data_IF_674103365316
#
_entry.id   IF_674103365316
#
_cell.length_a   1.000
_cell.length_b   1.000
_cell.length_c   1.000
_cell.angle_alpha   90.00
_cell.angle_beta   90.00
_cell.angle_gamma   90.00
#
_symmetry.space_group_name_H-M   'P 1'
#
loop_
_entity.id
_entity.type
_entity.pdbx_description
1 polymer ?
#
# COMPACT_ATOMS: atom_id res chain seq x y z
N UNK A 1 -16.29 -22.63 36.68
CA UNK A 1 -16.28 -22.53 34.48
C UNK A 1 -17.57 -21.77 33.90
N UNK A 2 -18.80 -22.03 35.01
CA UNK A 2 -20.15 -21.78 34.45
C UNK A 2 -20.35 -20.10 34.75
N UNK A 3 -19.68 -19.65 36.07
CA UNK A 3 -19.83 -17.96 36.40
C UNK A 3 -18.63 -17.16 34.98
N UNK A 4 -17.27 -17.98 34.72
CA UNK A 4 -16.83 -17.14 33.42
C UNK A 4 -16.86 -16.83 32.83
N UNK A 5 -17.80 -17.95 31.70
CA UNK A 5 -18.31 -17.90 30.70
C UNK A 5 -19.48 -17.29 30.39
N UNK A 6 -20.60 -16.62 31.62
CA UNK A 6 -21.26 -15.54 31.84
C UNK A 6 -20.87 -14.30 31.87
N UNK A 7 -19.85 -13.87 31.88
CA UNK A 7 -19.15 -12.98 32.26
C UNK A 7 -18.54 -12.03 31.17
N UNK A 8 -17.85 -13.71 30.19
CA UNK A 8 -17.59 -13.12 28.92
C UNK A 8 -18.34 -13.25 27.99
N UNK A 9 -19.51 -13.29 27.73
CA UNK A 9 -20.53 -13.81 26.99
C UNK A 9 -21.19 -11.73 27.12
N UNK A 10 -21.40 -11.42 28.61
CA UNK A 10 -21.09 -9.92 28.43
C UNK A 10 -20.37 -9.33 27.84
N UNK A 11 -19.35 -9.86 28.11
CA UNK A 11 -18.24 -8.31 27.57
C UNK A 11 -18.12 -8.32 26.41
N UNK A 12 -18.14 -9.52 25.68
CA UNK A 12 -18.56 -9.47 23.91
C UNK A 12 -19.36 -8.60 23.80
N UNK A 13 -20.76 -8.68 24.07
CA UNK A 13 -21.61 -8.15 23.56
C UNK A 13 -21.60 -6.69 24.35
N UNK A 14 -20.76 -6.29 25.20
CA UNK A 14 -20.89 -4.60 25.53
C UNK A 14 -19.72 -4.29 24.21
N UNK A 15 -18.57 -4.81 23.69
CA UNK A 15 -17.36 -4.52 22.52
C UNK A 15 -18.13 -3.97 21.78
N UNK A 16 -19.38 -5.54 21.26
CA UNK A 16 -19.91 -5.27 19.68
C UNK A 16 -21.02 -4.10 20.09
N UNK A 17 -21.46 -3.65 20.97
CA UNK A 17 -22.29 -2.87 21.24
C UNK A 17 -22.01 -1.22 21.02
N UNK A 18 -20.44 -1.51 21.51
CA UNK A 18 -19.19 -0.12 22.15
C UNK A 18 -19.39 0.26 20.23
N UNK A 19 -18.81 -0.95 19.68
CA UNK A 19 -18.13 -0.55 18.06
C UNK A 19 -19.44 -0.28 17.29
N UNK A 20 -20.75 -0.48 17.42
CA UNK A 20 -22.10 -0.34 16.64
C UNK A 20 -22.19 1.08 17.02
N UNK A 21 -21.97 1.28 18.25
CA UNK A 21 -22.51 3.09 18.49
C UNK A 21 -21.61 3.81 17.65
N UNK A 22 -20.68 3.73 17.35
CA UNK A 22 -19.41 4.59 16.83
C UNK A 22 -19.76 4.64 15.43
N UNK A 23 -21.12 3.95 14.80
CA UNK A 23 -22.17 4.02 13.55
C UNK A 23 -23.03 4.16 13.78
N UNK A 24 -23.59 5.19 12.49
CA UNK A 24 -25.04 5.51 11.98
C UNK A 24 -25.41 5.11 10.70
N UNK A 25 -26.30 4.17 10.39
CA UNK A 25 -26.77 3.66 9.09
C UNK A 25 -25.33 2.93 8.58
N UNK A 26 -24.22 2.69 8.73
CA UNK A 26 -23.34 2.29 8.40
C UNK A 26 -22.09 3.50 8.49
N UNK A 27 -22.38 4.60 8.56
CA UNK A 27 -21.70 5.54 8.64
C UNK A 27 -21.18 5.99 9.97
N UNK A 28 -19.86 6.41 9.74
CA UNK A 28 -18.80 6.61 11.24
C UNK A 28 -19.87 8.33 12.25
N UNK A 29 -20.09 7.53 13.26
CA UNK A 29 -21.42 8.94 13.89
C UNK A 29 -20.39 9.65 14.59
N UNK A 30 -19.64 10.82 14.14
CA UNK A 30 -18.67 11.66 15.16
C UNK A 30 -19.16 11.88 15.93
N UNK A 31 -20.20 12.47 16.58
CA UNK A 31 -21.40 12.66 17.74
C UNK A 31 -20.98 11.52 19.02
N UNK A 32 -22.03 10.26 18.56
CA UNK A 32 -21.41 8.89 19.24
C UNK A 32 -20.13 8.75 19.47
N UNK A 33 -19.06 8.71 19.01
CA UNK A 33 -17.43 8.60 18.73
C UNK A 33 -17.10 9.64 19.51
N UNK A 34 -17.57 10.95 20.06
CA UNK A 34 -17.32 11.89 20.90
C UNK A 34 -17.77 11.64 22.04
N UNK A 35 -18.85 11.33 22.52
CA UNK A 35 -19.92 10.82 23.60
C UNK A 35 -18.93 9.28 24.23
N UNK A 36 -18.31 9.03 23.26
CA UNK A 36 -17.56 7.33 23.95
C UNK A 36 -16.08 8.51 24.46
N UNK A 37 -15.75 9.49 23.34
CA UNK A 37 -14.33 9.82 24.11
C UNK A 37 -15.05 10.37 25.51
N UNK A 38 -15.55 11.45 25.58
CA UNK A 38 -16.25 11.83 27.05
C UNK A 38 -16.19 11.48 28.11
N UNK A 39 -16.82 10.07 27.64
CA UNK A 39 -16.88 9.02 28.88
C UNK A 39 -15.59 7.84 29.26
N UNK A 40 -14.72 8.33 28.62
CA UNK A 40 -13.37 7.84 28.80
C UNK A 40 -13.40 6.51 28.05
N UNK A 41 -14.72 5.29 27.51
CA UNK A 41 -14.43 4.00 27.39
C UNK A 41 -12.77 3.72 26.67
N UNK A 42 -12.65 4.55 25.89
CA UNK A 42 -10.96 4.05 25.18
C UNK A 42 -10.07 3.64 26.29
N UNK A 43 -10.23 4.41 27.45
CA UNK A 43 -8.93 4.26 28.33
C UNK A 43 -8.92 2.58 29.33
N UNK A 44 -11.06 2.53 29.59
CA UNK A 44 -10.78 1.19 30.13
C UNK A 44 -10.57 -0.24 28.94
N UNK A 45 -10.51 0.40 27.59
CA UNK A 45 -10.33 -0.68 26.71
C UNK A 45 -8.64 -0.96 26.80
N UNK A 46 -8.14 0.46 26.75
CA UNK A 46 -7.21 -0.07 26.34
C UNK A 46 -5.85 -0.53 27.91
N UNK A 47 -6.81 -0.36 29.36
CA UNK A 47 -6.63 -1.13 30.31
C UNK A 47 -6.73 -2.53 30.50
N UNK A 48 -7.94 -2.79 29.47
CA UNK A 48 -8.19 -4.38 29.48
C UNK A 48 -7.30 -4.93 28.28
N UNK A 49 -6.63 -4.20 27.47
CA UNK A 49 -6.21 -4.74 26.47
C UNK A 49 -4.45 -5.36 27.06
N UNK A 50 -4.33 -4.39 28.22
CA UNK A 50 -2.78 -4.50 29.08
C UNK A 50 -2.86 -5.61 30.07
N UNK A 51 -4.15 -6.29 29.82
CA UNK A 51 -4.40 -7.44 31.17
C UNK A 51 -4.06 -8.72 30.39
N UNK A 52 -2.64 -9.16 31.26
CA UNK A 52 -2.15 -10.72 31.28
C UNK A 52 -3.08 -11.61 30.79
N UNK A 53 -3.05 -12.65 29.75
CA UNK A 53 -3.92 -13.52 29.71
C UNK A 53 -2.85 -15.15 29.23
N UNK A 54 -3.56 -16.31 29.97
CA UNK A 54 -2.94 -17.36 29.36
C UNK A 54 -3.62 -18.19 28.07
N UNK A 55 -2.32 -17.84 26.90
CA UNK A 55 -2.57 -17.51 25.57
C UNK A 55 -2.60 -18.77 25.23
N UNK A 56 -2.50 -19.88 25.92
CA UNK A 56 -2.54 -21.38 25.75
C UNK A 56 -4.05 -21.80 25.77
N UNK A 57 -4.53 -21.44 26.86
CA UNK A 57 -5.78 -21.94 28.03
C UNK A 57 -6.99 -21.29 28.11
N UNK A 58 -6.43 -19.77 27.36
CA UNK A 58 -7.89 -19.35 27.65
C UNK A 58 -8.42 -18.63 25.63
N UNK A 59 -9.29 -19.41 25.62
CA UNK A 59 -9.90 -19.75 24.06
C UNK A 59 -11.00 -18.10 24.20
N UNK A 60 -11.24 -17.43 25.01
CA UNK A 60 -12.31 -16.24 25.16
C UNK A 60 -11.60 -14.84 24.71
N UNK A 61 -10.39 -14.74 25.50
CA UNK A 61 -9.30 -13.64 25.41
C UNK A 61 -9.00 -13.33 24.43
N UNK A 62 -8.66 -13.90 23.43
CA UNK A 62 -7.92 -13.24 22.03
C UNK A 62 -9.09 -12.71 21.62
N UNK A 63 -10.24 -13.41 21.70
CA UNK A 63 -11.58 -13.21 21.08
C UNK A 63 -11.94 -11.33 21.23
N UNK A 64 -11.97 -11.34 22.81
CA UNK A 64 -11.87 -9.92 23.42
C UNK A 64 -11.50 -9.01 22.72
N UNK A 65 -9.87 -9.71 22.86
CA UNK A 65 -9.23 -8.39 22.58
C UNK A 65 -8.93 -7.99 21.10
N UNK A 66 -9.57 -8.92 19.85
CA UNK A 66 -9.31 -8.40 19.05
C UNK A 66 -11.02 -8.01 18.54
N UNK A 67 -12.00 -7.78 19.44
CA UNK A 67 -13.20 -7.19 19.41
C UNK A 67 -13.08 -5.60 20.06
N UNK A 68 -11.33 -5.40 21.42
CA UNK A 68 -11.08 -4.51 21.58
C UNK A 68 -10.62 -3.79 20.63
N UNK A 69 -9.88 -4.13 19.69
CA UNK A 69 -9.00 -3.21 18.59
C UNK A 69 -10.25 -3.15 18.01
N UNK A 70 -11.20 -3.89 16.91
CA UNK A 70 -12.28 -3.26 15.98
C UNK A 70 -12.72 -2.37 16.54
N UNK A 71 -13.01 -2.01 18.00
CA UNK A 71 -13.59 -1.19 18.72
C UNK A 71 -13.00 0.43 18.82
N UNK A 72 -11.59 0.42 18.96
CA UNK A 72 -10.86 1.14 18.89
C UNK A 72 -10.72 2.25 17.48
N UNK A 73 -10.49 0.85 16.73
CA UNK A 73 -10.54 1.55 14.64
C UNK A 73 -12.22 2.03 14.90
N UNK A 74 -13.14 1.51 15.27
CA UNK A 74 -14.16 2.03 14.99
C UNK A 74 -14.49 3.57 15.70
N UNK A 75 -13.47 3.81 16.77
CA UNK A 75 -13.74 5.01 17.28
C UNK A 75 -12.90 5.61 16.67
N UNK A 76 -11.71 5.56 15.96
CA UNK A 76 -11.05 6.49 14.95
C UNK A 76 -11.75 6.84 13.76
N UNK A 77 -12.29 5.81 13.59
CA UNK A 77 -12.62 6.20 11.91
C UNK A 77 -13.37 7.41 11.30
N UNK A 78 -12.60 8.49 10.72
CA UNK A 78 -13.30 9.66 10.18
C UNK A 78 -13.36 10.55 11.29
N UNK A 79 -12.30 10.38 12.35
CA UNK A 79 -12.52 11.40 13.57
C UNK A 79 -11.14 11.68 14.40
N UNK A 80 -10.77 13.10 13.91
CA UNK A 80 -9.49 13.55 14.08
C UNK A 80 -9.10 13.54 15.33
N UNK A 81 -10.22 14.06 16.38
CA UNK A 81 -9.75 13.90 17.63
C UNK A 81 -9.61 13.07 18.56
N UNK A 82 -10.42 11.68 18.01
CA UNK A 82 -10.30 10.67 18.57
C UNK A 82 -8.87 10.07 18.14
N UNK A 83 -8.46 10.14 17.10
CA UNK A 83 -6.97 9.98 15.86
C UNK A 83 -5.92 10.17 17.33
N UNK A 84 -5.91 11.74 17.09
CA UNK A 84 -4.68 12.59 17.80
C UNK A 84 -5.12 12.27 19.62
N UNK A 85 -6.39 11.72 20.44
CA UNK A 85 -6.43 11.50 21.05
C UNK A 85 -5.76 9.85 21.50
N UNK A 86 -5.90 8.78 21.09
CA UNK A 86 -5.46 7.63 21.11
C UNK A 86 -4.17 7.65 20.44
N UNK A 87 -3.32 8.47 19.90
CA UNK A 87 -1.80 8.52 19.36
C UNK A 87 -1.24 8.81 20.53
N UNK A 88 -1.62 9.34 21.00
CA UNK A 88 -0.91 9.61 22.96
C UNK A 88 -0.76 8.31 23.81
N UNK A 89 -1.04 6.92 23.65
CA UNK A 89 -0.89 6.21 23.96
C UNK A 89 -0.41 4.95 23.54
N UNK A 90 0.40 5.10 22.35
CA UNK A 90 0.81 4.80 21.32
C UNK A 90 2.25 4.21 22.46
N UNK A 91 3.02 3.06 22.20
CA UNK A 91 4.05 3.03 22.94
C UNK A 91 4.87 1.79 22.32
N UNK A 92 6.37 2.03 22.25
CA UNK A 92 7.68 1.00 21.36
C UNK A 92 8.22 0.38 22.77
N UNK A 93 8.15 1.37 23.59
CA UNK A 93 8.66 0.87 24.89
C UNK A 93 8.12 -0.57 25.51
N UNK A 94 8.96 -1.64 25.83
CA UNK A 94 8.49 -3.32 26.71
C UNK A 94 8.11 -2.73 27.71
N UNK A 95 8.60 -2.07 28.37
CA UNK A 95 8.06 -1.94 30.08
C UNK A 95 7.19 -0.45 29.88
N UNK A 96 6.62 -0.26 28.57
CA UNK A 96 4.87 0.68 28.75
C UNK A 96 4.03 0.31 29.72
N UNK A 97 4.02 1.67 30.42
CA UNK A 97 2.79 1.28 31.10
C UNK A 97 1.10 0.72 30.63
N UNK A 98 0.80 0.19 31.40
CA UNK A 98 -0.73 -0.39 31.74
C UNK A 98 -1.45 1.08 31.29
N UNK A 99 -2.37 0.16 30.21
CA UNK A 99 -3.16 1.13 29.61
C UNK A 99 -2.92 2.13 28.46
N UNK A 100 -1.32 1.50 27.44
CA UNK A 100 -0.93 1.69 26.43
C UNK A 100 -0.82 1.07 25.24
N UNK A 101 -0.62 1.13 24.26
CA UNK A 101 -0.58 0.12 22.68
C UNK A 101 -0.13 0.11 22.55
N UNK A 102 1.07 -1.17 22.85
CA UNK A 102 2.06 -1.52 22.73
C UNK A 102 2.21 -2.38 21.23
N UNK A 103 2.80 -1.84 20.20
CA UNK A 103 3.34 -2.12 19.00
C UNK A 103 3.96 -3.31 18.90
N UNK A 104 3.17 -4.27 18.84
CA UNK A 104 3.81 -6.16 19.15
C UNK A 104 3.32 -6.93 18.09
N UNK A 105 1.90 -6.49 17.42
CA UNK A 105 1.48 -7.33 16.87
C UNK A 105 0.36 -6.94 15.60
N UNK A 106 0.11 -7.91 14.38
CA UNK A 106 -0.39 -7.08 13.82
C UNK A 106 -1.55 -6.47 13.92
N UNK A 107 -2.61 -6.96 14.59
CA UNK A 107 -3.59 -6.19 15.47
C UNK A 107 -3.37 -5.18 15.91
N UNK A 108 -2.37 -4.65 16.74
CA UNK A 108 -2.08 -3.27 16.93
C UNK A 108 -1.39 -2.46 15.62
N UNK A 109 -0.73 -3.02 14.82
CA UNK A 109 -0.29 -2.35 13.58
C UNK A 109 -1.99 -1.98 12.80
N UNK A 110 -3.09 -2.85 12.87
CA UNK A 110 -4.07 -2.29 11.80
C UNK A 110 -4.81 -1.68 12.84
N UNK A 111 -4.44 -1.61 14.25
CA UNK A 111 -5.11 -0.52 14.99
C UNK A 111 -4.35 1.17 14.50
N UNK A 112 -3.30 1.05 14.43
CA UNK A 112 -2.07 2.06 14.30
C UNK A 112 -3.14 2.60 12.39
N UNK A 113 -2.84 1.86 11.91
CA UNK A 113 -3.48 2.24 10.53
C UNK A 113 -4.34 3.21 10.30
N UNK A 114 -5.97 2.68 11.40
CA UNK A 114 -6.62 3.26 11.68
C UNK A 114 -7.02 5.11 12.66
N UNK A 115 -5.43 5.02 13.54
CA UNK A 115 -5.18 6.25 13.81
C UNK A 115 -4.91 7.21 13.08
N UNK A 116 -3.52 6.80 12.06
CA UNK A 116 -2.82 7.40 11.41
C UNK A 116 -4.14 8.04 9.62
N UNK A 117 -5.10 7.11 9.73
CA UNK A 117 -5.76 7.03 7.97
C UNK A 117 -6.84 8.49 8.01
N UNK A 118 -6.19 9.12 6.98
CA UNK A 118 -6.70 10.45 6.40
C UNK A 118 -6.42 11.44 7.50
N UNK A 119 -5.12 11.76 8.72
CA UNK A 119 -4.63 12.37 9.56
C UNK A 119 -3.24 12.79 9.11
N UNK A 120 -3.10 13.83 8.23
CA UNK A 120 -1.91 15.17 8.01
C UNK A 120 -1.28 15.33 9.20
N UNK A 121 -1.61 15.87 10.07
CA UNK A 121 -1.18 16.42 10.98
C UNK A 121 0.03 15.42 11.74
N UNK A 122 -1.45 14.29 11.83
CA UNK A 122 -0.30 13.09 13.25
C UNK A 122 0.97 12.24 11.96
N UNK A 123 0.73 12.11 10.61
CA UNK A 123 1.23 11.24 9.52
C UNK A 123 3.00 12.17 9.13
N UNK A 124 2.58 13.83 9.69
CA UNK A 124 3.81 14.43 9.60
C UNK A 124 4.78 14.54 10.58
N UNK A 125 4.25 14.28 11.71
CA UNK A 125 4.81 14.09 12.93
C UNK A 125 5.18 13.10 13.77
N UNK A 126 4.57 11.86 12.66
CA UNK A 126 5.58 10.70 13.43
C UNK A 126 6.96 10.79 13.35
N UNK A 127 7.71 9.55 14.62
CA UNK A 127 8.43 9.35 15.12
C UNK A 127 9.35 8.51 14.48
N UNK A 128 10.86 8.72 13.97
CA UNK A 128 11.48 7.89 13.43
C UNK A 128 11.43 6.49 13.78
N UNK A 129 11.79 6.77 15.44
CA UNK A 129 11.83 5.27 16.16
C UNK A 129 10.63 4.35 15.94
N UNK A 130 9.73 4.91 15.90
CA UNK A 130 7.88 4.31 15.27
C UNK A 130 8.65 3.78 14.02
N UNK A 131 8.99 4.49 13.23
CA UNK A 131 9.06 3.96 11.66
C UNK A 131 10.03 2.63 11.79
N UNK A 132 10.77 2.60 12.89
CA UNK A 132 12.06 1.44 12.42
C UNK A 132 11.43 0.45 13.60
N UNK A 133 10.78 0.61 14.29
CA UNK A 133 10.31 -0.16 15.09
C UNK A 133 8.97 -0.87 14.25
N UNK A 134 8.45 -1.18 13.28
CA UNK A 134 7.48 -0.99 12.33
C UNK A 134 8.01 -1.75 11.62
N UNK A 135 9.69 -1.58 10.82
CA UNK A 135 10.33 -2.38 10.40
C UNK A 135 10.96 -3.65 10.79
N UNK A 136 11.26 -3.23 11.99
CA UNK A 136 12.08 -4.59 12.32
C UNK A 136 10.63 -5.32 12.80
N UNK A 137 9.89 -4.86 13.28
CA UNK A 137 8.33 -6.23 12.98
C UNK A 137 8.46 -7.10 12.12
N UNK A 138 7.93 -6.30 10.57
CA UNK A 138 8.21 -7.08 9.74
C UNK A 138 9.18 -8.18 9.60
N UNK A 139 10.12 -7.80 9.96
CA UNK A 139 12.06 -8.54 10.43
C UNK A 139 11.85 -9.61 11.09
N UNK A 140 11.43 -9.39 11.97
CA UNK A 140 11.54 -10.44 13.44
C UNK A 140 10.62 -10.88 13.70
N UNK A 141 9.18 -10.29 13.20
CA UNK A 141 7.99 -11.56 13.75
C UNK A 141 6.88 -11.89 12.88
N UNK A 142 6.58 -11.06 11.74
CA UNK A 142 5.83 -11.74 10.24
C UNK A 142 6.06 -11.05 9.04
N UNK A 143 6.09 -11.01 7.88
CA UNK A 143 5.91 -10.50 7.09
C UNK A 143 4.86 -10.84 6.25
N UNK A 144 4.34 -9.36 6.79
CA UNK A 144 2.79 -9.27 6.60
C UNK A 144 1.82 -7.92 6.24
N UNK A 145 1.22 -7.43 5.26
CA UNK A 145 1.05 -6.37 4.34
C UNK A 145 -0.06 -5.15 5.40
N UNK A 146 -0.50 -5.76 6.32
CA UNK A 146 -1.05 -4.68 7.01
C UNK A 146 0.44 -3.93 7.76
N UNK A 147 1.45 -4.47 7.70
CA UNK A 147 2.70 -3.49 8.60
C UNK A 147 2.53 -2.17 7.02
N UNK A 148 3.08 -2.72 5.70
CA UNK A 148 2.69 -1.72 5.03
C UNK A 148 1.77 -0.89 4.76
N UNK A 149 0.73 -1.07 4.78
CA UNK A 149 -0.82 -0.74 4.87
C UNK A 149 -0.32 0.56 5.81
N UNK A 150 0.20 0.04 6.99
CA UNK A 150 0.36 1.21 8.11
C UNK A 150 1.40 2.32 7.36
N UNK A 151 2.26 1.93 7.34
CA UNK A 151 3.38 2.70 6.56
C UNK A 151 2.91 3.32 5.48
N UNK A 152 1.98 3.06 4.44
CA UNK A 152 1.49 3.89 3.32
C UNK A 152 0.53 4.65 4.17
N UNK A 153 0.37 4.39 5.20
CA UNK A 153 -1.18 5.40 6.07
C UNK A 153 -0.28 6.75 6.62
N UNK A 154 0.90 6.54 6.51
CA UNK A 154 1.83 8.04 6.97
C UNK A 154 2.42 8.60 5.43
N UNK A 155 2.76 8.03 4.64
CA UNK A 155 3.78 8.86 3.30
C UNK A 155 2.66 9.14 2.27
N UNK A 156 1.46 8.90 2.63
CA UNK A 156 0.50 9.64 1.59
C UNK A 156 -0.94 9.71 2.12
N UNK A 157 -1.62 11.20 1.72
CA UNK A 157 -3.04 10.96 2.54
C UNK A 157 -3.75 12.02 1.60
N UNK A 158 -5.35 11.17 1.27
CA UNK A 158 -5.64 11.83 0.07
C UNK A 158 -5.49 11.91 -1.30
N UNK A 159 -4.25 10.99 -1.75
CA UNK A 159 -3.24 11.33 -2.35
C UNK A 159 -2.48 12.39 -2.90
N UNK A 160 -2.25 13.18 -1.55
CA UNK A 160 -1.17 13.93 -0.95
C UNK A 160 -0.06 13.79 -0.26
N UNK A 161 1.32 13.51 -1.08
CA UNK A 161 2.66 13.04 -0.14
C UNK A 161 2.46 14.29 1.30
N UNK A 162 3.25 13.40 2.21
CA UNK A 162 3.81 13.77 3.44
C UNK A 162 5.37 13.88 3.33
N UNK A 163 5.92 14.38 2.43
CA UNK A 163 7.31 14.30 2.21
C UNK A 163 8.64 13.87 3.46
N UNK A 164 8.44 14.94 4.56
CA UNK A 164 9.03 14.22 5.58
C UNK A 164 9.02 12.91 5.99
N UNK A 165 7.59 12.65 5.75
CA UNK A 165 7.34 10.96 5.99
C UNK A 165 7.95 10.08 5.11
N UNK A 166 7.79 10.04 3.60
CA UNK A 166 8.59 9.90 2.79
C UNK A 166 9.79 9.06 2.90
N UNK A 167 10.52 10.21 2.70
CA UNK A 167 11.89 9.95 3.18
C UNK A 167 11.97 9.18 4.30
N UNK A 168 11.59 9.50 5.67
CA UNK A 168 11.65 8.45 6.73
C UNK A 168 11.91 6.93 6.08
N UNK A 169 10.53 6.93 6.05
CA UNK A 169 9.64 5.25 5.76
C UNK A 169 10.53 4.80 4.46
N UNK A 170 11.40 5.31 3.37
CA UNK A 170 11.71 4.87 1.81
C UNK A 170 13.34 4.67 2.81
N UNK A 171 13.52 5.60 3.33
CA UNK A 171 15.46 5.53 4.35
C UNK A 171 14.90 4.37 4.80
N UNK A 172 14.36 3.86 5.86
CA UNK A 172 14.51 2.58 6.76
C UNK A 172 13.92 1.69 5.77
N UNK A 173 13.44 1.31 4.76
CA UNK A 173 12.88 0.21 3.93
C UNK A 173 13.94 -0.24 3.10
N UNK A 174 14.13 0.76 2.47
CA UNK A 174 15.72 0.74 1.91
C UNK A 174 17.16 -0.11 2.15
N UNK A 175 17.15 0.38 3.47
CA UNK A 175 17.94 0.06 4.46
C UNK A 175 17.67 -1.12 5.36
N UNK A 176 16.73 -1.50 5.55
CA UNK A 176 16.26 -3.69 6.03
C UNK A 176 16.81 -4.50 5.08
N UNK A 177 16.58 -5.67 5.43
CA UNK A 177 16.95 -6.68 4.88
C UNK A 177 16.57 -7.16 3.55
N UNK A 178 16.89 -8.07 3.16
CA UNK A 178 16.67 -8.62 1.64
C UNK A 178 15.42 -9.17 2.11
N UNK A 179 14.97 -9.60 3.37
CA UNK A 179 13.89 -10.98 3.97
C UNK A 179 12.60 -9.36 3.74
N UNK A 180 12.69 -8.24 4.33
CA UNK A 180 11.67 -6.81 4.13
C UNK A 180 11.76 -6.68 2.55
N UNK A 181 13.04 -6.56 2.22
CA UNK A 181 13.12 -6.17 1.00
C UNK A 181 12.55 -7.30 -0.14
N UNK A 182 11.34 -7.93 0.00
CA UNK A 182 11.27 -8.87 -0.97
C UNK A 182 10.63 -8.74 -1.76
N UNK A 183 11.34 -7.90 -3.17
CA UNK A 183 11.22 -7.51 -4.64
C UNK A 183 11.67 -8.48 -5.51
N UNK A 184 12.61 -9.11 -5.20
CA UNK A 184 12.14 -10.29 -6.69
C UNK A 184 12.89 -9.87 -7.95
N UNK A 185 14.19 -8.72 -7.64
CA UNK A 185 14.53 -8.25 -8.83
C UNK A 185 15.98 -9.10 -9.49
N UNK A 186 16.42 -10.17 -8.81
CA UNK A 186 17.49 -11.02 -8.99
C UNK A 186 16.35 -12.11 -10.33
N UNK A 187 17.26 -12.97 -10.95
CA UNK A 187 16.62 -13.73 -12.10
C UNK A 187 15.99 -14.83 -11.20
N UNK A 188 16.76 -15.65 -10.11
CA UNK A 188 16.20 -16.64 -9.67
C UNK A 188 14.70 -16.26 -8.48
N UNK A 189 14.97 -14.90 -8.17
CA UNK A 189 13.60 -14.53 -7.02
C UNK A 189 12.60 -13.84 -8.11
N UNK A 190 12.59 -13.71 -9.24
CA UNK A 190 11.69 -13.28 -10.51
C UNK A 190 11.05 -14.88 -10.94
N UNK A 191 11.61 -15.77 -10.82
CA UNK A 191 10.70 -16.84 -11.55
C UNK A 191 10.19 -17.31 -10.36
N UNK A 192 10.35 -17.06 -8.94
CA UNK A 192 9.40 -17.46 -8.04
C UNK A 192 8.23 -16.53 -8.01
N UNK A 193 8.76 -15.04 -8.19
CA UNK A 193 7.27 -13.99 -8.48
C UNK A 193 6.78 -14.73 -9.70
N UNK A 194 6.93 -15.23 -10.81
CA UNK A 194 5.93 -15.55 -11.88
C UNK A 194 5.54 -16.86 -10.85
N UNK A 195 5.82 -17.47 -10.91
CA UNK A 195 5.30 -18.96 -10.45
C UNK A 195 3.93 -18.40 -9.32
N UNK A 196 4.47 -17.21 -8.05
CA UNK A 196 3.22 -17.45 -7.60
C UNK A 196 1.94 -16.47 -7.94
N UNK A 197 2.22 -15.28 -9.22
CA UNK A 197 1.38 -14.64 -9.82
C UNK A 197 -0.05 -15.85 -10.71
N UNK A 198 1.03 -17.40 -11.27
CA UNK A 198 0.71 -18.58 -11.73
C UNK A 198 -0.79 -19.30 -11.32
N UNK A 199 -0.15 -19.06 -9.91
CA UNK A 199 -0.84 -19.89 -8.94
C UNK A 199 -1.66 -18.66 -7.68
N UNK A 200 -1.85 -17.56 -7.97
CA UNK A 200 -2.44 -16.87 -7.44
C UNK A 200 -3.97 -17.24 -7.45
N UNK A 201 -4.52 -17.27 -6.19
CA UNK A 201 -6.51 -17.09 -5.98
C UNK A 201 -6.66 -15.53 -6.38
N UNK A 202 -8.29 -15.86 -6.62
CA UNK A 202 -8.63 -14.40 -6.46
C UNK A 202 -8.66 -13.63 -5.58
N UNK A 203 -8.03 -14.31 -4.43
CA UNK A 203 -8.51 -13.96 -3.15
C UNK A 203 -6.81 -13.78 -2.25
N UNK A 204 -6.06 -13.00 -1.73
CA UNK A 204 -4.70 -12.90 -1.48
C UNK A 204 -4.94 -12.56 -0.24
N UNK A 205 -4.50 -13.27 0.95
CA UNK A 205 -4.36 -12.58 2.37
C UNK A 205 -3.43 -12.02 2.94
N UNK A 206 -3.43 -11.29 3.45
CA UNK A 206 -1.91 -10.32 4.36
C UNK A 206 -0.91 -11.46 4.72
N UNK A 207 -0.58 -12.24 5.14
CA UNK A 207 0.23 -13.10 5.03
C UNK A 207 0.61 -13.74 3.60
N UNK A 208 0.28 -13.76 2.45
CA UNK A 208 0.79 -13.80 1.30
C UNK A 208 1.71 -13.09 1.06
N UNK A 209 3.24 -14.24 0.68
CA UNK A 209 3.98 -13.28 0.28
C UNK A 209 3.65 -12.65 -1.42
N UNK A 210 3.02 -12.60 -2.33
CA UNK A 210 2.59 -11.80 -3.22
C UNK A 210 1.76 -10.92 -3.10
N UNK A 211 1.12 -10.81 -2.03
CA UNK A 211 0.31 -9.72 -1.41
C UNK A 211 1.17 -8.51 -0.62
N UNK A 212 2.55 -9.13 0.08
CA UNK A 212 3.14 -8.33 0.72
C UNK A 212 4.22 -7.40 -0.60
N UNK A 213 4.42 -8.30 -1.68
CA UNK A 213 5.05 -7.81 -2.50
C UNK A 213 4.53 -6.95 -3.79
N UNK A 214 3.52 -6.84 -3.42
CA UNK A 214 2.53 -6.12 -4.13
C UNK A 214 2.22 -4.58 -3.10
N UNK A 215 2.03 -5.03 -2.40
CA UNK A 215 2.16 -3.33 -1.06
C UNK A 215 3.41 -3.10 -0.85
N UNK A 216 4.62 -3.76 -0.74
CA UNK A 216 5.69 -2.84 -1.08
C UNK A 216 6.21 -2.16 -2.08
N UNK A 217 5.81 -2.89 -3.46
CA UNK A 217 6.03 -2.02 -4.55
C UNK A 217 4.75 -0.53 -4.32
N UNK A 218 3.93 -0.42 -3.96
CA UNK A 218 2.70 0.56 -3.55
C UNK A 218 3.32 1.08 -2.88
N UNK A 219 3.79 0.76 -1.48
CA UNK A 219 4.45 1.89 -0.91
C UNK A 219 5.95 2.32 -1.10
N UNK A 220 6.61 1.69 -1.73
CA UNK A 220 7.61 2.55 -2.61
C UNK A 220 7.24 3.79 -3.71
N UNK A 221 6.15 3.37 -4.46
CA UNK A 221 5.56 4.26 -5.31
C UNK A 221 4.62 5.69 -4.75
N UNK A 222 4.18 5.16 -3.61
CA UNK A 222 3.66 6.09 -2.83
C UNK A 222 4.82 6.95 -2.00
N UNK A 223 6.18 6.32 -1.81
CA UNK A 223 7.16 7.25 -0.88
C UNK A 223 7.64 8.11 -1.91
N UNK A 224 7.45 7.85 -3.73
CA UNK A 224 8.58 8.74 -4.72
C UNK A 224 7.54 9.67 -5.00
N UNK A 225 5.87 9.75 -4.66
CA UNK A 225 5.41 11.12 -5.14
C UNK A 225 5.17 12.19 -4.88
N UNK A 226 4.97 13.12 -5.78
CA UNK A 226 5.19 14.65 -5.51
C UNK A 226 6.30 15.19 -5.73
N UNK A 227 7.45 14.18 -6.44
CA UNK A 227 8.72 15.13 -7.08
C UNK A 227 9.58 14.38 -5.79
N UNK A 228 9.63 13.63 -5.20
CA UNK A 228 11.21 13.75 -4.19
C UNK A 228 12.56 13.17 -5.37
N UNK A 229 13.16 13.90 -5.83
CA UNK A 229 14.24 13.42 -6.57
C UNK A 229 15.32 12.48 -4.93
N UNK A 230 15.34 12.65 -4.08
CA UNK A 230 16.34 12.14 -3.41
C UNK A 230 15.23 10.78 -2.70
N UNK A 231 14.02 10.31 -2.32
CA UNK A 231 13.60 9.19 -2.09
C UNK A 231 13.68 8.31 -3.98
N UNK A 232 13.24 9.27 -4.76
CA UNK A 232 13.29 8.42 -6.92
C UNK A 232 14.53 8.02 -6.61
N UNK A 233 15.49 8.39 -6.70
CA UNK A 233 16.78 7.98 -6.66
C UNK A 233 17.13 6.65 -6.03
N UNK A 234 16.91 6.52 -4.73
CA UNK A 234 16.82 5.33 -3.66
C UNK A 234 16.30 4.60 -4.26
N UNK A 235 14.58 4.97 -4.13
CA UNK A 235 13.98 3.35 -4.73
C UNK A 235 14.01 3.29 -6.30
N UNK A 236 14.25 3.90 -7.14
CA UNK A 236 14.96 3.56 -8.14
C UNK A 236 16.25 2.52 -8.21
N UNK A 237 16.98 2.78 -7.22
CA UNK A 237 18.23 1.50 -6.66
C UNK A 237 17.44 0.37 -6.48
N UNK A 238 16.23 -0.09 -6.08
CA UNK A 238 15.81 -1.04 -5.59
C UNK A 238 15.45 -1.75 -6.58
N UNK A 239 14.19 -0.98 -7.60
CA UNK A 239 13.44 -1.15 -8.52
C UNK A 239 13.84 -0.63 -10.02
N UNK A 240 14.81 -1.39 -10.33
CA UNK A 240 15.28 -0.78 -11.73
C UNK A 240 14.41 -0.99 -13.07
N UNK A 241 14.48 -0.09 -14.05
CA UNK A 241 13.85 0.28 -15.15
C UNK A 241 13.58 -1.18 -15.52
N UNK A 242 14.70 -1.72 -15.76
CA UNK A 242 14.46 -3.28 -16.82
C UNK A 242 13.71 -4.46 -16.07
N UNK A 243 13.54 -4.12 -14.66
CA UNK A 243 12.84 -5.18 -13.87
C UNK A 243 11.63 -4.67 -14.52
N UNK A 244 11.01 -3.42 -14.04
CA UNK A 244 9.43 -3.36 -13.93
C UNK A 244 9.14 -3.59 -15.79
N UNK A 245 9.69 -3.21 -16.36
CA UNK A 245 9.32 -3.60 -18.02
C UNK A 245 9.51 -5.14 -17.96
N UNK A 246 10.25 -6.18 -17.40
CA UNK A 246 9.94 -7.09 -17.25
C UNK A 246 8.73 -7.69 -16.66
N UNK A 247 8.91 -7.58 -15.48
CA UNK A 247 7.52 -7.68 -14.71
C UNK A 247 6.39 -7.63 -15.24
N UNK A 248 5.18 -6.46 -16.09
CA UNK A 248 4.56 -5.86 -16.11
C UNK A 248 3.96 -7.09 -17.80
N UNK A 249 5.27 -6.81 -18.12
CA UNK A 249 5.00 -7.31 -19.92
C UNK A 249 5.20 -9.26 -19.62
N UNK A 250 5.17 -9.89 -18.67
CA UNK A 250 5.37 -11.28 -18.06
C UNK A 250 3.71 -11.39 -18.46
N UNK A 251 3.68 -13.00 -19.22
CA UNK A 251 2.18 -13.51 -19.32
C UNK A 251 1.12 -13.77 -18.29
N UNK A 252 2.04 -13.71 -16.99
CA UNK A 252 1.48 -14.21 -15.74
C UNK A 252 1.08 -12.81 -15.08
N UNK A 253 1.63 -12.24 -15.40
CA UNK A 253 1.17 -10.79 -14.49
C UNK A 253 0.11 -10.41 -14.15
N UNK A 254 -0.24 -10.45 -13.30
CA UNK A 254 -1.82 -10.06 -12.30
C UNK A 254 -1.99 -8.65 -12.60
N UNK A 255 -2.92 -8.05 -12.78
CA UNK A 255 -3.72 -6.46 -12.25
C UNK A 255 -3.31 -5.87 -11.63
N UNK A 256 -3.60 -6.82 -10.60
CA UNK A 256 -3.11 -5.51 -9.50
C UNK A 256 -1.55 -5.79 -9.37
N UNK A 257 -0.71 -6.54 -9.81
CA UNK A 257 0.80 -6.64 -9.64
C UNK A 257 0.99 -5.19 -10.87
N UNK A 258 0.52 -5.30 -12.31
CA UNK A 258 0.50 -4.19 -12.89
C UNK A 258 0.07 -2.60 -12.38
N UNK A 259 -0.82 -2.66 -11.73
CA UNK A 259 -0.98 -1.31 -10.80
C UNK A 259 -0.06 -0.71 -9.80
N UNK A 260 0.36 -1.83 -9.10
CA UNK A 260 1.56 -1.31 -8.09
C UNK A 260 2.56 -0.76 -8.97
N UNK A 261 3.28 -1.66 -9.81
CA UNK A 261 4.37 -1.53 -10.95
C UNK A 261 4.43 -0.41 -11.89
N UNK A 262 2.89 0.42 -12.47
CA UNK A 262 3.40 1.31 -13.12
C UNK A 262 2.66 2.45 -12.03
N UNK A 263 2.27 2.78 -11.11
CA UNK A 263 1.84 3.61 -10.51
C UNK A 263 3.62 4.23 -9.63
N UNK A 264 4.45 2.93 -9.67
CA UNK A 264 5.53 3.21 -9.22
C UNK A 264 6.77 3.51 -10.85
N UNK A 265 6.34 2.60 -11.59
CA UNK A 265 6.76 3.61 -13.09
C UNK A 265 6.47 5.51 -13.23
N UNK A 266 5.33 5.50 -12.88
CA UNK A 266 4.64 7.11 -13.01
C UNK A 266 5.39 8.08 -11.69
N UNK A 267 5.38 7.22 -10.96
CA UNK A 267 6.10 8.38 -9.75
C UNK A 267 7.24 8.70 -9.86
N UNK A 268 8.08 7.22 -10.00
CA UNK A 268 9.50 7.37 -9.29
C UNK A 268 10.65 7.61 -10.81
N UNK A 269 10.10 7.04 -12.45
CA UNK A 269 10.14 7.78 -13.71
C UNK A 269 10.09 8.30 -14.52
N UNK A 270 8.65 8.59 -14.63
CA UNK A 270 7.92 9.68 -15.44
C UNK A 270 7.68 11.11 -14.54
N UNK A 271 6.61 10.66 -13.80
CA UNK A 271 6.86 12.26 -12.81
C UNK A 271 7.54 12.67 -11.87
N UNK A 272 8.83 12.52 -12.09
CA UNK A 272 9.92 12.89 -11.68
C UNK A 272 10.92 14.12 -11.72
N UNK A 273 11.29 14.59 -10.77
CA UNK A 273 12.30 15.79 -11.05
C UNK A 273 13.70 15.02 -11.48
N UNK A 274 14.07 14.17 -11.25
CA UNK A 274 15.32 13.25 -11.49
C UNK A 274 15.15 13.13 -13.15
N UNK A 275 16.49 13.15 -13.77
CA UNK A 275 16.83 12.85 -15.19
C UNK A 275 16.80 11.21 -15.42
N UNK A 276 15.59 10.73 -15.35
CA UNK A 276 15.10 8.99 -15.26
C UNK A 276 15.68 8.30 -16.78
N UNK A 277 16.62 9.12 -17.65
CA UNK A 277 17.00 8.44 -19.33
C UNK A 277 16.62 7.30 -19.15
N UNK A 278 16.47 6.12 -18.81
CA UNK A 278 15.81 4.92 -19.10
C UNK A 278 14.43 4.64 -18.93
N UNK A 279 13.81 4.95 -18.64
CA UNK A 279 12.63 5.53 -18.60
C UNK A 279 11.90 5.57 -20.64
N UNK A 280 12.48 6.23 -21.02
CA UNK A 280 12.46 6.79 -22.81
C UNK A 280 13.40 5.96 -23.47
N UNK A 281 14.21 5.12 -23.22
CA UNK A 281 14.88 3.81 -23.93
C UNK A 281 13.97 3.42 -24.90
N UNK A 282 13.98 3.21 -26.09
CA UNK A 282 12.79 2.88 -27.27
C UNK A 282 12.44 1.60 -26.79
N UNK A 283 13.30 0.25 -26.94
CA UNK A 283 12.75 -0.53 -26.43
C UNK A 283 11.80 -1.11 -24.59
N UNK A 284 12.18 -0.19 -24.33
CA UNK A 284 11.26 0.02 -22.67
C UNK A 284 9.87 0.75 -23.33
N UNK A 285 9.66 1.84 -23.73
CA UNK A 285 8.91 2.14 -24.17
C UNK A 285 8.02 2.20 -25.00
N UNK A 286 8.60 0.90 -26.17
CA UNK A 286 7.34 0.19 -27.12
C UNK A 286 6.97 -1.10 -26.08
N UNK A 287 7.89 -1.80 -25.65
CA UNK A 287 7.72 -2.99 -24.66
C UNK A 287 6.04 -2.26 -23.26
N UNK A 288 6.26 -1.40 -22.97
CA UNK A 288 5.01 -0.79 -22.11
C UNK A 288 3.54 -0.34 -23.06
N UNK A 289 4.27 0.44 -24.56
CA UNK A 289 3.08 0.52 -24.79
C UNK A 289 2.35 0.07 -25.17
N UNK A 290 2.86 -1.45 -26.38
CA UNK A 290 2.49 -2.87 -26.52
C UNK A 290 2.08 -3.47 -25.54
N UNK A 291 2.29 -3.75 -24.38
CA UNK A 291 1.47 -4.16 -23.10
C UNK A 291 0.28 -3.44 -22.56
N UNK A 292 0.41 -2.18 -22.31
CA UNK A 292 -0.91 -1.34 -22.69
C UNK A 292 -1.82 -1.51 -23.46
N UNK A 293 -1.60 -1.74 -24.59
CA UNK A 293 -2.51 -1.96 -25.86
C UNK A 293 -3.35 -3.65 -25.87
N UNK A 294 -2.33 -4.48 -25.29
CA UNK A 294 -2.67 -6.14 -25.31
C UNK A 294 -3.59 -5.64 -23.98
N UNK A 295 -3.80 -4.81 -22.98
CA UNK A 295 -4.64 -4.54 -21.78
C UNK A 295 -6.02 -4.26 -22.22
N UNK A 296 -5.76 -3.42 -23.19
CA UNK A 296 -6.71 -2.53 -23.42
C UNK A 296 -7.80 -3.63 -24.42
N UNK A 297 -7.33 -3.86 -25.30
CA UNK A 297 -7.45 -5.42 -26.23
C UNK A 297 -8.55 -6.34 -25.48
N UNK A 298 -7.71 -6.56 -24.16
CA UNK A 298 -8.15 -7.78 -23.11
C UNK A 298 -9.58 -7.17 -22.38
N UNK A 299 -9.53 -5.84 -22.31
CA UNK A 299 -10.54 -5.46 -21.83
C UNK A 299 -11.78 -5.12 -22.56
N UNK A 300 -11.95 -4.75 -23.95
CA UNK A 300 -13.07 -4.69 -24.86
C UNK A 300 -13.17 -6.26 -24.72
N UNK A 301 -12.57 -7.29 -25.21
CA UNK A 301 -13.12 -8.48 -25.59
C UNK A 301 -13.56 -8.88 -24.02
N UNK A 302 -13.21 -8.21 -22.77
CA UNK A 302 -13.78 -8.48 -21.73
C UNK A 302 -15.47 -8.13 -21.20
N UNK A 303 -15.23 -7.08 -21.61
CA UNK A 303 -16.76 -6.20 -21.69
C UNK A 303 -18.02 -6.56 -22.75
N UNK A 304 -17.55 -7.17 -24.11
CA UNK A 304 -17.95 -7.27 -24.92
C UNK A 304 -18.85 -9.18 -24.38
N UNK A 305 -17.68 -9.91 -23.32
CA UNK A 305 -18.19 -10.92 -23.34
C UNK A 305 -19.32 -11.37 -21.88
N UNK A 306 -19.34 -10.34 -21.12
CA UNK A 306 -19.54 -10.15 -19.80
C UNK A 306 -19.52 -8.36 -18.92
N UNK A 307 -20.32 -7.25 -19.62
CA UNK A 307 -20.03 -6.11 -19.15
C UNK A 307 -19.99 -6.00 -17.55
N UNK A 308 -19.82 -6.57 -16.41
CA UNK A 308 -19.61 -6.79 -14.89
C UNK A 308 -18.87 -7.76 -14.42
N UNK A 309 -18.07 -8.00 -15.32
CA UNK A 309 -16.33 -8.88 -14.44
C UNK A 309 -14.95 -8.57 -14.54
N UNK A 310 -15.15 -7.07 -15.24
CA UNK A 310 -13.75 -6.26 -16.10
C UNK A 310 -13.41 -4.92 -14.94
N UNK A 311 -13.98 -5.09 -13.61
CA UNK A 311 -14.12 -4.18 -12.91
C UNK A 311 -12.77 -3.44 -12.51
N UNK A 312 -11.59 -4.17 -12.33
CA UNK A 312 -10.52 -4.31 -11.83
C UNK A 312 -9.74 -3.83 -12.83
N UNK A 313 -9.76 -4.66 -13.97
CA UNK A 313 -8.99 -3.86 -15.49
C UNK A 313 -9.38 -2.80 -16.20
N UNK A 314 -10.92 -2.90 -15.66
CA UNK A 314 -11.50 -1.31 -16.10
C UNK A 314 -10.38 -0.09 -15.68
N UNK A 315 -11.03 -0.30 -14.07
CA UNK A 315 -10.03 0.54 -13.38
C UNK A 315 -8.38 1.35 -13.52
N UNK A 316 -7.81 0.02 -13.98
CA UNK A 316 -6.67 0.05 -14.18
C UNK A 316 -6.55 0.90 -15.68
N UNK A 317 -6.49 0.39 -16.49
CA UNK A 317 -6.92 1.02 -17.84
C UNK A 317 -7.03 2.41 -18.02
N UNK A 318 -8.38 2.66 -17.28
CA UNK A 318 -9.11 3.98 -17.32
C UNK A 318 -8.41 4.74 -16.22
N UNK A 319 -7.86 4.90 -15.42
CA UNK A 319 -7.04 5.22 -14.35
C UNK A 319 -5.39 5.59 -14.51
N UNK A 320 -5.16 4.44 -14.23
CA UNK A 320 -3.61 4.35 -14.29
C UNK A 320 -2.98 4.04 -15.61
N UNK A 321 -3.38 3.50 -17.05
CA UNK A 321 -3.05 3.45 -17.73
C UNK A 321 -3.01 4.90 -18.46
N UNK A 322 -4.29 5.22 -18.27
CA UNK A 322 -4.46 7.10 -18.64
C UNK A 322 -3.79 8.07 -18.39
N UNK A 323 -3.79 8.25 -17.04
CA UNK A 323 -2.61 8.74 -16.09
C UNK A 323 -0.90 8.76 -16.79
N UNK A 324 -0.49 7.49 -16.72
CA UNK A 324 0.57 7.52 -17.36
C UNK A 324 1.40 8.26 -18.65
N UNK A 325 0.06 7.68 -19.97
CA UNK A 325 -0.11 8.07 -21.20
C UNK A 325 -0.02 9.57 -20.96
N UNK A 326 -0.98 9.81 -20.38
CA UNK A 326 -1.24 11.87 -20.22
C UNK A 326 0.12 12.38 -19.77
N UNK A 327 0.80 11.65 -18.59
CA UNK A 327 1.98 12.44 -18.07
C UNK A 327 3.19 12.07 -18.88
N UNK A 328 3.64 10.79 -19.49
CA UNK A 328 4.34 10.29 -20.56
C UNK A 328 4.25 11.45 -21.63
N UNK A 329 3.44 11.83 -22.34
CA UNK A 329 3.05 12.71 -23.24
C UNK A 329 3.38 14.46 -23.05
N UNK A 330 3.11 14.67 -21.82
CA UNK A 330 2.92 16.34 -21.13
C UNK A 330 4.15 16.35 -21.25
N UNK A 331 5.21 15.86 -20.62
CA UNK A 331 6.69 16.27 -20.89
C UNK A 331 6.98 16.68 -22.08
N UNK A 332 7.71 17.63 -22.24
CA UNK A 332 8.05 18.10 -23.75
C UNK A 332 9.25 16.93 -24.27
N UNK A 333 8.99 16.30 -24.76
CA UNK A 333 9.47 15.38 -25.86
C UNK A 333 11.11 16.14 -25.65
N UNK A 334 11.87 16.26 -25.13
CA UNK A 334 12.93 16.83 -24.96
C UNK A 334 14.13 16.75 -26.39
N UNK A 335 14.50 17.70 -26.91
CA UNK A 335 15.02 17.87 -27.79
C UNK A 335 15.87 17.00 -29.02
N UNK A 336 16.11 15.16 -28.30
CA UNK A 336 17.24 14.58 -28.96
C UNK A 336 16.27 13.21 -29.30
N UNK A 337 14.73 13.31 -29.46
CA UNK A 337 14.11 12.21 -30.43
C UNK A 337 14.17 12.50 -31.45
N UNK A 338 15.22 12.59 -31.99
CA UNK A 338 14.99 12.42 -33.94
C UNK A 338 14.98 10.97 -33.69
N UNK A 339 13.48 10.46 -34.21
CA UNK A 339 13.50 9.16 -34.62
C UNK A 339 14.00 9.50 -36.09
N UNK A 340 15.26 8.78 -36.44
CA UNK A 340 15.15 8.62 -37.62
C UNK A 340 14.27 7.53 -38.46
N UNK A 341 13.00 8.26 -38.59
CA UNK A 341 12.32 7.55 -40.41
C UNK A 341 13.42 7.63 -40.79
N UNK A 342 13.71 6.48 -41.54
CA UNK A 342 14.52 6.23 -42.48
C UNK A 342 13.85 5.91 -44.16
N UNK A 343 13.34 7.19 -44.42
CA UNK A 343 12.92 7.12 -45.36
C UNK A 343 13.78 6.31 -46.48
N UNK A 344 13.33 5.05 -46.76
CA UNK A 344 13.60 4.32 -47.96
C UNK A 344 13.70 5.18 -49.39
N UNK A 345 14.20 6.02 -49.61
CA UNK A 345 14.31 6.54 -50.91
C UNK A 345 14.45 5.31 -51.74
N UNK A 346 13.21 5.12 -52.55
CA UNK A 346 13.25 4.17 -53.78
C UNK A 346 13.17 5.05 -54.82
N UNK A 347 13.84 5.32 -55.84
CA UNK A 347 14.34 6.04 -57.11
C UNK A 347 13.07 5.51 -57.47
N UNK A 348 12.22 6.77 -57.80
CA UNK A 348 11.24 6.56 -58.93
C UNK A 348 11.54 6.55 -60.15
N UNK A 349 12.01 5.81 -61.45
CA UNK A 349 12.19 6.20 -62.29
C UNK A 349 11.08 7.14 -63.31
N UNK A 350 12.22 7.97 -63.99
CA UNK A 350 11.93 9.54 -64.39
C UNK A 350 11.56 9.29 -65.85
N UNK A 351 10.32 8.85 -66.28
CA UNK A 351 9.98 8.57 -67.70
C UNK A 351 9.80 10.64 -67.87
N UNK A 352 10.90 10.57 -68.50
CA UNK A 352 10.99 11.95 -69.79
C UNK A 352 10.95 10.90 -71.37
N UNK A 353 9.89 11.33 -71.65
CA UNK A 353 9.95 11.15 -73.67
C UNK A 353 10.45 12.20 -74.11
N UNK A 354 11.54 11.80 -74.87
CA UNK A 354 11.65 12.59 -75.75
C UNK A 354 12.03 11.31 -77.16
#
# INVERSE_FOLDING_TARGET
MVSGMSKSSNSTTILVRLKKLCYKKDRPDIMNQQLLKNMRVYEVVLEFLSIPYDKKNDTEMPRLITLSHEFLRSFCKGNKENQSRLHKYISIEKDAKEGTLRVETVEEAATLVAIFRNNRELAANVSEDLIAHIVSLIEHKSRNAVFLELLQSLVCIHDKEVETTQDKVATEICAASDEVRALYVDNASFEQLEQMMQQASSYLDNTHPLKYHIELVRLLAMCTRGKNGSTELKCASEIPMDHIVRVVTSQSCLVEVKIAYFQFLLHCYIDTDAEMKDAYKPEYVDSLLHNMLLDVQRLEKGLAASPNSCGLLEQYVCSTVTEILLRFFEKPYSEQAKVDIHVSDMPFPSNHRH
#
